data_IF_107110414025
#
_entry.id   IF_107110414025
#
_cell.length_a   1.000
_cell.length_b   1.000
_cell.length_c   1.000
_cell.angle_alpha   90.00
_cell.angle_beta   90.00
_cell.angle_gamma   90.00
#
_symmetry.space_group_name_H-M   'P 1'
#
loop_
_entity.id
_entity.type
_entity.pdbx_description
1 polymer ?
#
# COMPACT_ATOMS: atom_id res chain seq x y z
N UNK A 1 21.89 -16.68 -19.93
CA UNK A 1 21.04 -17.19 -18.82
C UNK A 1 21.49 -16.81 -17.63
N UNK A 2 20.60 -15.11 -16.62
CA UNK A 2 21.58 -15.22 -15.89
C UNK A 2 20.46 -15.71 -14.57
N UNK A 3 20.80 -16.41 -13.65
CA UNK A 3 20.17 -16.93 -12.09
C UNK A 3 20.57 -15.62 -11.82
N UNK A 4 19.21 -14.52 -11.38
CA UNK A 4 19.39 -13.94 -10.19
C UNK A 4 18.59 -14.67 -9.26
N UNK A 5 19.44 -15.40 -8.27
CA UNK A 5 19.07 -15.93 -7.15
C UNK A 5 18.16 -14.86 -6.34
N UNK A 6 17.23 -16.02 -5.69
CA UNK A 6 16.71 -15.09 -4.15
C UNK A 6 17.68 -14.71 -3.21
N UNK A 7 18.06 -15.27 -2.93
CA UNK A 7 19.45 -15.25 -2.05
C UNK A 7 20.33 -13.90 -1.77
N UNK A 8 20.00 -13.32 -3.15
CA UNK A 8 20.77 -11.60 -2.93
C UNK A 8 20.32 -10.50 -2.50
N UNK A 9 18.45 -10.46 -2.40
CA UNK A 9 17.95 -9.85 -1.71
C UNK A 9 17.14 -9.87 -0.31
N UNK A 10 17.98 -10.89 0.06
CA UNK A 10 17.64 -11.75 1.29
C UNK A 10 16.76 -10.54 2.71
N UNK A 11 17.58 -9.56 3.24
CA UNK A 11 17.00 -8.40 4.04
C UNK A 11 16.08 -7.47 3.39
N UNK A 12 15.74 -7.42 2.81
CA UNK A 12 14.90 -6.42 1.60
C UNK A 12 13.79 -7.18 0.38
N UNK A 13 13.99 -8.37 0.13
CA UNK A 13 13.67 -8.77 -0.51
C UNK A 13 12.06 -9.13 -1.00
N UNK A 14 11.51 -9.56 0.32
CA UNK A 14 10.14 -9.55 0.26
C UNK A 14 9.31 -8.46 0.04
N UNK A 15 9.73 -7.26 0.81
CA UNK A 15 9.26 -6.01 0.63
C UNK A 15 9.05 -5.25 -0.42
N UNK A 16 10.86 -5.09 -0.93
CA UNK A 16 11.37 -4.90 -2.24
C UNK A 16 10.43 -5.23 -3.59
N UNK A 17 9.80 -6.49 -3.55
CA UNK A 17 9.23 -7.51 -4.43
C UNK A 17 7.96 -6.51 -4.24
N UNK A 18 7.21 -6.75 -3.07
CA UNK A 18 5.73 -6.04 -3.35
C UNK A 18 5.60 -4.50 -3.54
N UNK A 19 6.92 -3.89 -3.17
CA UNK A 19 7.05 -2.50 -3.80
C UNK A 19 6.77 -2.62 -5.45
N UNK A 20 7.67 -3.07 -5.77
CA UNK A 20 7.70 -3.44 -7.48
C UNK A 20 6.25 -3.84 -7.86
N UNK A 21 5.58 -4.86 -7.86
CA UNK A 21 4.37 -4.60 -7.72
C UNK A 21 3.19 -4.16 -7.45
N UNK A 22 3.18 -3.44 -6.17
CA UNK A 22 2.31 -2.58 -6.09
C UNK A 22 2.54 -1.21 -6.85
N UNK A 23 3.69 -0.65 -7.17
CA UNK A 23 4.45 0.52 -8.18
C UNK A 23 3.58 0.29 -9.46
N UNK A 24 3.27 -1.35 -9.94
CA UNK A 24 3.39 -1.98 -11.59
C UNK A 24 1.77 -2.07 -11.36
N UNK A 25 0.85 -1.91 -10.15
CA UNK A 25 -0.22 -2.13 -9.51
C UNK A 25 -1.00 -0.55 -10.02
N UNK A 26 -0.15 0.78 -9.97
CA UNK A 26 -0.63 2.02 -9.53
C UNK A 26 -0.22 2.16 -10.87
N UNK A 27 0.49 2.06 -12.25
CA UNK A 27 0.74 2.64 -13.13
C UNK A 27 -0.42 1.70 -14.24
N UNK A 28 -0.59 0.44 -14.04
CA UNK A 28 -1.72 -0.27 -14.49
C UNK A 28 -3.36 0.30 -14.60
N UNK A 29 -3.69 0.61 -13.23
CA UNK A 29 -4.73 1.37 -12.74
C UNK A 29 -4.95 2.65 -13.56
N UNK A 30 -4.01 3.21 -14.39
CA UNK A 30 -3.90 4.70 -15.40
C UNK A 30 -4.53 4.12 -16.31
N UNK A 31 -4.93 2.68 -17.00
CA UNK A 31 -5.15 2.17 -18.16
C UNK A 31 -6.20 2.42 -18.79
N UNK A 32 -7.24 2.78 -19.56
CA UNK A 32 -7.87 2.75 -19.99
C UNK A 32 -8.94 1.39 -20.13
N UNK A 33 -8.03 0.36 -20.87
CA UNK A 33 -8.36 -0.54 -21.15
C UNK A 33 -8.34 -1.56 -19.87
N UNK A 34 -7.40 -1.51 -18.92
CA UNK A 34 -7.59 -2.18 -17.53
C UNK A 34 -9.13 -1.88 -16.83
N UNK A 35 -9.51 -1.01 -16.40
CA UNK A 35 -10.67 -0.47 -16.20
C UNK A 35 -11.42 -0.73 -17.29
N UNK A 36 -11.86 -0.71 -18.02
CA UNK A 36 -13.06 -1.40 -19.21
C UNK A 36 -12.97 -3.27 -18.35
N UNK A 37 -11.44 -3.72 -18.88
CA UNK A 37 -11.95 -5.13 -18.27
C UNK A 37 -12.85 -5.33 -16.76
N UNK A 38 -12.89 -4.61 -16.19
CA UNK A 38 -13.29 -4.66 -15.10
C UNK A 38 -14.75 -3.74 -14.83
N UNK A 39 -14.88 -3.56 -15.99
CA UNK A 39 -16.09 -2.97 -16.25
C UNK A 39 -16.58 -1.63 -15.72
N UNK A 40 -15.53 -0.53 -16.13
CA UNK A 40 -15.32 0.74 -15.50
C UNK A 40 -15.47 1.73 -16.74
N UNK A 41 -15.86 2.31 -16.96
CA UNK A 41 -15.96 3.20 -18.06
C UNK A 41 -16.42 4.65 -18.01
N UNK A 42 -16.50 5.41 -19.16
CA UNK A 42 -16.70 7.01 -18.86
C UNK A 42 -15.88 7.80 -17.69
N UNK A 43 -16.83 8.80 -17.01
CA UNK A 43 -16.77 9.57 -16.23
C UNK A 43 -15.66 8.72 -15.03
N UNK A 44 -16.15 7.45 -14.56
CA UNK A 44 -15.85 6.43 -13.53
C UNK A 44 -14.41 6.48 -13.56
N UNK A 45 -13.69 6.47 -14.60
CA UNK A 45 -12.27 5.89 -15.01
C UNK A 45 -11.29 6.45 -13.89
N UNK A 46 -12.16 8.27 -14.18
CA UNK A 46 -10.99 8.92 -13.54
C UNK A 46 -11.44 8.91 -11.91
N UNK A 47 -12.46 8.59 -11.14
CA UNK A 47 -12.87 8.80 -10.02
C UNK A 47 -12.17 7.62 -9.42
N UNK A 48 -11.96 5.87 -10.29
CA UNK A 48 -11.40 4.71 -9.86
C UNK A 48 -9.56 5.02 -9.75
N UNK A 49 -9.29 5.67 -10.78
CA UNK A 49 -7.84 6.29 -10.25
C UNK A 49 -7.24 6.96 -9.13
N UNK A 50 -8.46 8.01 -8.98
CA UNK A 50 -7.90 9.05 -8.14
C UNK A 50 -8.10 7.88 -6.80
N UNK A 51 -8.88 6.78 -6.50
CA UNK A 51 -9.21 6.21 -5.29
C UNK A 51 -7.91 5.43 -4.93
N UNK A 52 -7.97 4.51 -6.34
CA UNK A 52 -6.47 3.62 -6.10
C UNK A 52 -5.43 4.18 -5.67
N UNK A 53 -4.86 5.63 -6.37
CA UNK A 53 -4.21 6.21 -5.95
C UNK A 53 -4.14 7.02 -4.44
N UNK A 54 -4.86 7.77 -4.02
CA UNK A 54 -5.27 7.61 -2.86
C UNK A 54 -4.98 6.68 -1.40
N UNK A 55 -5.80 5.69 -2.13
CA UNK A 55 -6.01 4.36 -1.30
C UNK A 55 -4.45 4.02 -1.02
N UNK A 56 -3.54 4.16 -1.68
CA UNK A 56 -2.30 3.28 -1.73
C UNK A 56 -1.22 4.51 -0.69
N UNK A 57 -1.63 5.80 -1.03
CA UNK A 57 -1.15 6.66 0.27
C UNK A 57 -1.58 6.37 1.73
N UNK A 58 -2.81 5.98 1.66
CA UNK A 58 -3.39 5.98 2.87
C UNK A 58 -2.93 4.72 3.51
N UNK A 59 -2.60 3.31 2.75
CA UNK A 59 -2.02 2.19 3.18
C UNK A 59 -0.43 2.87 3.63
N UNK A 60 -0.43 3.70 2.93
CA UNK A 60 1.37 3.41 3.59
C UNK A 60 1.17 4.73 4.75
N UNK A 61 0.77 5.46 5.11
CA UNK A 61 0.09 5.46 6.34
C UNK A 61 0.04 5.04 7.64
N UNK A 62 -1.33 4.10 7.18
CA UNK A 62 -1.75 3.05 8.01
C UNK A 62 -0.39 2.04 8.26
N UNK A 63 0.32 2.05 7.39
CA UNK A 63 1.27 0.70 7.06
C UNK A 63 2.60 0.83 8.42
N UNK A 64 2.61 2.49 9.32
CA UNK A 64 3.10 2.79 10.37
C UNK A 64 3.08 1.66 11.39
N UNK A 65 1.99 1.70 11.58
CA UNK A 65 1.34 0.69 12.66
C UNK A 65 2.19 -0.92 12.86
N UNK A 66 2.92 -1.12 11.38
CA UNK A 66 3.44 -2.31 11.24
C UNK A 66 5.31 -2.10 11.39
N UNK A 67 5.85 -0.83 11.77
CA UNK A 67 6.65 -0.34 12.32
C UNK A 67 7.01 -0.56 13.69
N UNK A 68 8.15 -1.29 14.12
CA UNK A 68 8.80 -1.39 15.45
C UNK A 68 9.54 -0.33 15.86
N UNK A 69 9.36 0.57 16.46
CA UNK A 69 10.65 1.90 17.13
C UNK A 69 11.18 0.98 18.22
N UNK A 70 10.83 0.00 18.84
CA UNK A 70 11.99 -0.90 19.67
C UNK A 70 13.34 -1.65 19.21
N UNK A 71 12.35 -1.94 17.72
CA UNK A 71 14.21 -2.42 16.93
C UNK A 71 14.49 -2.12 15.77
N UNK A 72 13.54 -0.67 15.39
CA UNK A 72 13.96 0.06 14.23
C UNK A 72 13.69 -0.83 13.07
N UNK A 73 12.56 -1.75 13.10
CA UNK A 73 12.03 -2.54 12.02
C UNK A 73 10.65 -2.98 11.42
N UNK A 74 10.38 -2.87 10.40
CA UNK A 74 8.94 -3.21 9.49
C UNK A 74 8.85 -4.63 9.64
N UNK A 75 7.84 -4.74 10.30
CA UNK A 75 7.05 -6.43 10.73
C UNK A 75 6.29 -6.99 9.33
N UNK A 76 6.45 -6.20 8.32
CA UNK A 76 5.42 -6.45 7.25
C UNK A 76 5.62 -5.87 6.29
N UNK A 77 6.06 -6.88 5.41
CA UNK A 77 6.38 -6.43 3.50
C UNK A 77 5.59 -5.42 2.83
N UNK A 78 4.44 -5.87 2.49
CA UNK A 78 3.81 -4.77 2.53
C UNK A 78 3.29 -3.56 2.80
N UNK A 79 3.70 -3.74 4.24
CA UNK A 79 3.29 -1.87 5.03
C UNK A 79 3.98 -0.89 4.82
N UNK A 80 5.69 -2.06 4.83
CA UNK A 80 6.72 -1.29 4.43
C UNK A 80 7.01 -0.55 3.00
N UNK A 81 6.40 -1.63 1.82
CA UNK A 81 6.65 -1.42 0.76
C UNK A 81 5.38 0.01 0.41
N UNK A 82 4.30 0.07 0.78
CA UNK A 82 3.17 1.14 0.61
C UNK A 82 3.73 2.37 1.02
N UNK A 83 4.32 2.22 2.37
CA UNK A 83 5.04 3.41 2.71
C UNK A 83 6.08 3.85 1.93
N UNK A 84 7.21 3.33 1.68
CA UNK A 84 8.05 3.62 0.66
C UNK A 84 7.21 4.36 -0.46
N UNK A 85 6.24 3.36 -1.25
CA UNK A 85 6.03 4.06 -2.44
C UNK A 85 5.34 5.40 -1.89
N UNK A 86 4.82 5.26 -0.72
CA UNK A 86 3.82 6.91 -0.28
C UNK A 86 5.30 8.28 -0.12
N UNK A 87 6.47 7.99 0.31
CA UNK A 87 6.85 8.38 0.56
C UNK A 87 8.03 9.40 -0.66
N UNK A 88 7.91 8.41 -2.11
CA UNK A 88 8.52 8.71 -3.53
C UNK A 88 7.04 10.01 -3.60
N UNK A 89 5.70 9.55 -3.67
CA UNK A 89 4.80 10.42 -4.18
C UNK A 89 4.74 11.44 -3.60
N UNK A 90 5.19 11.07 -1.77
CA UNK A 90 5.31 13.18 -1.45
C UNK A 90 7.10 13.90 -1.56
N UNK A 91 7.87 12.67 -2.00
CA UNK A 91 9.31 13.73 -2.77
C UNK A 91 8.46 14.47 -3.83
N UNK A 92 7.92 13.42 -5.03
CA UNK A 92 7.15 14.35 -6.19
C UNK A 92 6.81 15.77 -6.00
N UNK A 93 6.57 16.28 -4.76
CA UNK A 93 5.86 17.67 -4.60
C UNK A 93 5.00 17.64 -3.86
N UNK A 94 4.99 18.77 -3.05
CA UNK A 94 3.70 18.95 -2.02
C UNK A 94 2.78 19.56 -2.55
N UNK A 95 2.48 20.33 -3.42
CA UNK A 95 1.29 20.98 -4.60
C UNK A 95 0.69 19.66 -5.25
N UNK A 96 1.33 18.54 -5.35
CA UNK A 96 0.99 17.12 -5.89
C UNK A 96 0.07 16.05 -4.43
N UNK A 97 0.65 15.91 -3.45
CA UNK A 97 0.79 15.23 -2.68
C UNK A 97 1.09 15.83 -1.15
N UNK A 98 0.32 16.00 0.06
CA UNK A 98 0.97 16.43 1.36
C UNK A 98 -0.23 15.72 2.25
N UNK A 99 0.40 15.80 3.59
CA UNK A 99 0.06 14.61 4.78
C UNK A 99 -0.11 15.97 5.99
N UNK A 100 -1.45 16.62 6.25
CA UNK A 100 -1.39 17.67 7.38
C UNK A 100 -1.81 16.87 8.71
N UNK A 101 -1.54 17.33 9.83
CA UNK A 101 -1.88 16.88 11.14
C UNK A 101 -2.67 17.80 11.51
N UNK A 102 -3.79 17.23 12.07
CA UNK A 102 -4.81 17.93 12.04
C UNK A 102 -5.79 17.46 13.38
N UNK A 103 -6.50 18.23 14.03
CA UNK A 103 -7.59 17.82 15.27
C UNK A 103 -8.98 17.30 14.75
N UNK A 104 -9.34 15.81 14.55
CA UNK A 104 -10.40 14.92 14.17
C UNK A 104 -11.65 15.81 14.83
N UNK A 105 -12.72 15.55 14.56
CA UNK A 105 -14.29 16.03 14.74
C UNK A 105 -14.33 15.68 16.16
N UNK A 106 -13.34 14.57 16.50
CA UNK A 106 -13.49 13.98 18.39
C UNK A 106 -12.83 14.77 19.13
N UNK A 107 -11.86 15.97 18.70
CA UNK A 107 -11.15 16.70 19.65
C UNK A 107 -9.70 15.69 19.67
N UNK A 108 -9.64 14.55 18.76
CA UNK A 108 -7.96 14.17 19.23
C UNK A 108 -7.07 14.30 17.80
N UNK A 109 -5.87 14.08 17.56
CA UNK A 109 -4.96 14.20 16.68
C UNK A 109 -5.29 13.13 15.40
N UNK A 110 -5.31 13.85 14.36
CA UNK A 110 -5.59 12.81 13.03
C UNK A 110 -4.35 13.21 11.79
N UNK A 111 -4.64 12.60 10.86
CA UNK A 111 -3.82 13.37 9.50
C UNK A 111 -4.79 13.25 8.31
N UNK A 112 -4.81 14.01 7.68
CA UNK A 112 -5.53 14.70 6.73
C UNK A 112 -4.28 14.31 5.61
N UNK A 113 -4.53 13.54 4.41
CA UNK A 113 -4.27 13.41 3.03
C UNK A 113 -4.62 14.32 2.21
N UNK A 114 -4.25 15.62 1.87
CA UNK A 114 -4.58 15.80 0.73
C UNK A 114 -3.75 15.24 -0.61
N UNK A 115 -4.73 15.30 -1.84
CA UNK A 115 -3.88 14.57 -3.05
C UNK A 115 -4.46 15.79 -3.89
N UNK A 116 -3.82 16.62 -4.87
CA UNK A 116 -4.34 16.86 -5.97
C UNK A 116 -4.59 16.03 -7.00
N UNK A 117 -5.52 15.40 -7.22
CA UNK A 117 -6.19 14.27 -8.59
C UNK A 117 -5.55 14.91 -10.08
N UNK A 118 -5.51 15.82 -10.36
CA UNK A 118 -5.25 16.75 -11.42
C UNK A 118 -3.71 16.31 -11.99
N UNK A 119 -3.05 16.14 -10.91
CA UNK A 119 -1.52 15.93 -10.84
C UNK A 119 -1.18 14.90 -11.18
N UNK A 120 -2.01 13.84 -11.06
CA UNK A 120 -1.68 12.23 -11.10
C UNK A 120 -0.78 11.96 -12.39
N UNK A 121 -1.30 12.58 -13.28
CA UNK A 121 -0.94 12.15 -14.79
C UNK A 121 0.01 12.39 -14.62
N UNK A 122 0.82 13.91 -14.40
CA UNK A 122 1.68 15.15 -14.63
C UNK A 122 2.65 14.35 -13.81
N UNK A 123 2.46 15.10 -12.33
CA UNK A 123 3.56 14.41 -11.08
C UNK A 123 3.86 13.26 -10.14
N UNK A 124 2.44 12.43 -10.59
CA UNK A 124 2.79 11.52 -10.02
C UNK A 124 3.05 10.36 -10.77
N UNK A 125 2.44 9.70 -11.44
CA UNK A 125 2.65 8.57 -12.68
C UNK A 125 4.52 9.03 -12.94
N UNK A 126 4.72 10.17 -13.29
CA UNK A 126 6.22 10.20 -14.02
C UNK A 126 7.27 10.09 -12.67
N UNK A 127 6.97 10.35 -11.59
CA UNK A 127 7.46 9.91 -10.46
C UNK A 127 7.35 8.12 -9.87
N UNK A 128 6.33 7.66 -9.85
CA UNK A 128 6.63 6.30 -9.83
C UNK A 128 7.37 5.45 -11.03
N UNK A 129 6.72 6.25 -12.21
CA UNK A 129 7.84 4.73 -13.00
C UNK A 129 9.20 5.46 -13.09
N UNK A 130 9.71 6.47 -12.53
CA UNK A 130 11.04 6.57 -12.30
C UNK A 130 11.51 5.65 -11.49
N UNK A 131 11.20 5.63 -10.05
CA UNK A 131 11.53 4.89 -9.32
C UNK A 131 11.04 3.21 -9.49
N UNK A 132 9.95 2.73 -10.39
CA UNK A 132 9.69 1.36 -10.61
C UNK A 132 10.55 1.12 -11.35
N UNK A 133 11.44 2.04 -12.81
CA UNK A 133 12.34 1.83 -13.25
C UNK A 133 13.87 1.11 -12.46
N UNK A 134 13.98 2.07 -11.51
CA UNK A 134 15.13 1.70 -10.78
C UNK A 134 15.21 0.32 -9.84
N UNK A 135 13.95 0.53 -9.17
CA UNK A 135 13.72 -1.04 -8.72
C UNK A 135 13.80 -2.30 -9.43
N UNK A 136 13.21 -2.14 -11.07
CA UNK A 136 13.23 -3.16 -12.22
C UNK A 136 14.90 -2.98 -12.46
N UNK A 137 15.38 -2.75 -12.39
CA UNK A 137 16.89 -2.08 -12.60
C UNK A 137 18.01 -3.08 -12.09
N UNK A 138 18.13 -2.29 -11.12
CA UNK A 138 18.63 -2.92 -9.78
C UNK A 138 18.16 -4.53 -9.28
N UNK A 139 17.25 -4.83 -9.12
CA UNK A 139 17.07 -6.17 -9.30
C UNK A 139 17.37 -7.05 -10.76
N UNK A 140 17.32 -6.84 -11.58
CA UNK A 140 17.70 -7.37 -13.17
C UNK A 140 19.24 -8.03 -13.12
N UNK A 141 19.82 -6.40 -12.72
CA UNK A 141 21.01 -6.55 -12.69
C UNK A 141 21.93 -6.91 -11.41
N UNK A 142 21.30 -7.26 -10.52
CA UNK A 142 21.91 -7.97 -9.06
C UNK A 142 22.45 -6.52 -8.55
N UNK A 143 22.50 -5.51 -8.94
CA UNK A 143 22.94 -4.04 -8.10
C UNK A 143 22.01 -4.07 -6.32
N UNK A 144 22.21 -5.18 -5.50
CA UNK A 144 21.95 -4.56 -4.17
C UNK A 144 22.58 -3.94 -3.47
N UNK A 145 23.56 -3.50 -3.29
CA UNK A 145 24.34 -2.29 -3.14
C UNK A 145 23.31 -0.67 -3.84
N UNK A 146 22.95 -0.60 -4.60
CA UNK A 146 21.70 0.62 -5.11
C UNK A 146 20.61 0.36 -4.74
N UNK A 147 20.18 -0.97 -4.68
CA UNK A 147 18.96 -1.10 -4.44
C UNK A 147 18.38 -1.19 -2.67
N UNK A 148 19.55 -0.97 -2.16
CA UNK A 148 19.18 -0.84 -0.55
C UNK A 148 19.41 0.29 -0.62
N UNK A 149 20.55 1.05 -0.60
CA UNK A 149 20.53 2.50 -0.23
C UNK A 149 19.49 3.48 -0.80
N UNK A 150 18.78 2.75 -2.08
CA UNK A 150 17.65 3.68 -2.22
C UNK A 150 16.23 3.45 -1.45
N UNK A 151 16.26 1.94 -1.33
CA UNK A 151 15.00 1.36 -0.92
C UNK A 151 14.84 2.01 1.06
N UNK A 152 16.60 1.83 1.86
CA UNK A 152 16.31 2.04 2.63
C UNK A 152 16.05 3.87 3.14
N UNK A 153 16.64 4.09 2.37
CA UNK A 153 16.37 6.23 2.27
C UNK A 153 14.64 6.02 2.58
N UNK A 154 13.76 5.16 1.96
CA UNK A 154 11.91 5.54 1.55
C UNK A 154 11.69 4.99 2.72
N UNK A 155 12.34 3.69 3.00
CA UNK A 155 12.12 2.97 4.27
C UNK A 155 12.38 3.77 5.50
N UNK A 156 12.97 4.26 5.65
CA UNK A 156 13.16 5.37 7.09
C UNK A 156 12.58 5.87 7.76
N UNK A 157 12.24 5.98 8.62
CA UNK A 157 11.21 6.37 9.70
C UNK A 157 11.69 7.15 11.13
N UNK A 158 11.90 8.18 10.49
CA UNK A 158 12.45 9.00 11.40
C UNK A 158 11.27 10.51 11.73
N UNK A 159 11.78 11.54 11.81
CA UNK A 159 10.81 12.51 12.20
C UNK A 159 10.69 13.49 10.64
N UNK A 160 8.82 13.56 10.52
CA UNK A 160 7.68 13.62 11.13
C UNK A 160 6.97 12.42 11.48
N UNK A 161 7.79 10.96 10.66
CA UNK A 161 6.56 10.09 11.14
C UNK A 161 6.50 9.18 12.24
N UNK A 162 8.02 8.97 12.78
CA UNK A 162 8.00 8.47 14.35
C UNK A 162 6.72 8.87 15.24
N UNK A 163 6.82 10.32 15.24
CA UNK A 163 5.38 11.25 15.69
C UNK A 163 3.90 11.01 15.43
N UNK A 164 3.78 10.81 14.11
CA UNK A 164 2.97 10.43 13.27
C UNK A 164 2.55 9.01 13.06
N UNK A 165 3.42 8.41 13.77
CA UNK A 165 3.03 6.34 14.08
C UNK A 165 2.36 6.49 15.42
N UNK A 166 2.20 7.39 16.27
CA UNK A 166 1.35 7.21 17.29
C UNK A 166 -0.26 7.32 17.20
N UNK A 167 -0.15 8.64 16.52
CA UNK A 167 -1.48 8.92 15.35
C UNK A 167 -2.18 7.73 15.41
N UNK A 168 -1.37 7.43 14.03
CA UNK A 168 -1.93 5.75 13.45
C UNK A 168 -2.38 4.88 14.32
N UNK A 169 -1.34 4.64 15.55
CA UNK A 169 -1.90 3.81 16.13
C UNK A 169 -3.35 4.05 16.79
N UNK A 170 -3.26 5.24 17.76
CA UNK A 170 -4.18 5.52 18.10
C UNK A 170 -5.62 5.76 17.58
N UNK A 171 -5.80 6.03 16.38
CA UNK A 171 -6.98 5.70 15.54
C UNK A 171 -7.06 4.46 14.60
N UNK A 172 -6.39 3.93 14.99
CA UNK A 172 -6.75 2.42 14.31
C UNK A 172 -8.25 1.88 14.78
N UNK A 173 -8.85 1.18 13.92
CA UNK A 173 -9.84 0.70 13.76
C UNK A 173 -9.82 -0.60 14.22
N UNK A 174 -11.19 -1.03 15.02
CA UNK A 174 -10.98 -2.61 15.65
C UNK A 174 -10.77 -3.38 15.03
N UNK A 175 -10.38 -4.34 15.16
CA UNK A 175 -10.08 -5.84 14.05
C UNK A 175 -11.53 -5.96 13.44
N UNK A 176 -11.86 -6.14 12.20
CA UNK A 176 -12.75 -7.02 12.00
C UNK A 176 -12.99 -8.54 12.13
N UNK A 177 -14.25 -8.55 12.33
CA UNK A 177 -14.37 -10.03 12.45
C UNK A 177 -14.54 -10.66 11.22
N UNK A 178 -14.59 -11.63 10.43
CA UNK A 178 -15.12 -12.13 9.20
C UNK A 178 -15.69 -13.09 9.50
N UNK A 179 -16.68 -13.47 9.36
CA UNK A 179 -18.01 -14.81 9.02
C UNK A 179 -17.98 -15.63 7.47
N UNK A 180 -17.33 -16.63 7.47
CA UNK A 180 -16.67 -16.88 5.94
C UNK A 180 -18.09 -18.47 6.37
N UNK A 181 -18.86 -18.23 5.16
CA UNK A 181 -19.72 -19.61 4.82
C UNK A 181 -18.99 -20.89 4.67
N UNK A 182 -19.57 -21.70 4.99
CA UNK A 182 -18.38 -23.36 4.69
C UNK A 182 -19.95 -24.02 3.94
N UNK A 183 -19.24 -24.94 3.03
CA UNK A 183 -19.91 -25.59 2.04
C UNK A 183 -19.43 -27.23 2.00
N UNK A 184 -20.80 -27.64 2.67
CA UNK A 184 -20.96 -29.17 3.09
C UNK A 184 -21.78 -29.97 1.47
N UNK A 185 -21.45 -31.42 1.73
CA UNK A 185 -21.64 -32.22 1.06
C UNK A 185 -23.21 -33.25 1.37
N UNK A 186 -24.25 -32.41 1.15
CA UNK A 186 -25.38 -33.36 1.46
C UNK A 186 -26.24 -34.38 0.10
N UNK A 187 -26.74 -35.61 0.57
CA UNK A 187 -27.30 -36.03 -0.35
C UNK A 187 -27.05 -36.23 -1.96
N UNK A 188 -25.77 -35.86 -1.77
CA UNK A 188 -24.27 -35.84 -3.09
C UNK A 188 -24.50 -34.63 -3.67
N UNK A 189 -25.07 -33.27 -3.09
CA UNK A 189 -25.16 -32.54 -3.58
C UNK A 189 -24.84 -31.32 -2.23
N UNK A 190 -23.34 -29.97 -3.13
CA UNK A 190 -23.02 -28.90 -2.92
C UNK A 190 -24.18 -28.13 -2.28
N UNK A 191 -23.87 -28.06 -0.86
CA UNK A 191 -24.47 -27.00 -0.21
C UNK A 191 -23.67 -25.88 0.39
N UNK A 192 -24.20 -24.85 -0.13
CA UNK A 192 -23.78 -23.18 1.10
C UNK A 192 -24.27 -23.44 2.08
N UNK A 193 -23.59 -23.46 3.62
CA UNK A 193 -23.97 -22.43 4.43
C UNK A 193 -23.68 -21.16 5.05
N UNK A 194 -24.52 -20.63 5.14
CA UNK A 194 -24.29 -19.35 5.19
C UNK A 194 -24.67 -18.80 6.93
N UNK A 195 -23.45 -18.51 7.83
CA UNK A 195 -23.93 -17.79 9.09
C UNK A 195 -23.90 -16.32 9.07
N UNK A 196 -24.83 -15.97 10.40
CA UNK A 196 -24.50 -14.22 10.24
C UNK A 196 -23.55 -13.66 11.14
N UNK A 197 -23.41 -12.65 10.73
CA UNK A 197 -21.87 -11.63 11.12
C UNK A 197 -22.19 -11.42 12.63
N UNK A 198 -22.75 -12.06 13.74
CA UNK A 198 -22.80 -12.07 15.03
C UNK A 198 -22.00 -13.15 15.85
N UNK A 199 -22.21 -12.71 17.15
CA UNK A 199 -21.66 -14.23 17.97
C UNK A 199 -22.06 -15.71 17.63
N UNK A 200 -23.35 -15.42 17.00
CA UNK A 200 -23.86 -16.85 17.51
C UNK A 200 -23.28 -17.81 16.11
N UNK A 201 -23.47 -16.47 15.21
CA UNK A 201 -22.99 -17.71 13.82
C UNK A 201 -21.21 -17.88 13.84
N UNK A 202 -20.87 -17.10 14.93
CA UNK A 202 -19.38 -17.65 15.11
C UNK A 202 -19.06 -18.72 15.83
N UNK A 203 -19.89 -19.13 16.49
CA UNK A 203 -20.04 -20.39 17.41
C UNK A 203 -20.63 -22.11 16.74
N UNK A 204 -21.40 -21.70 15.55
CA UNK A 204 -21.53 -22.72 14.48
C UNK A 204 -20.64 -23.36 14.14
#
# INVERSE_FOLDING_TARGET
MFKVTPLVFTSIGSSYEECRAECVGLHLCLEAGVCDIFGHSGADIEDIKYANWLSMVLAGVKGLEMFSPASMEWKQAHSQARFVIMQVMLEAGQDFLNIKEVTGEDGKPDLLICMDRSKIMTVGQPAISRFLLKLQVYKSTGDIKKAKEMYDKYSEVGEPWASRRQTVVDRRQPRSILVQGNTVIKDEKLELLQYDSNTEGLVR
#
